data_IF_217162089891
#
_entry.id   IF_217162089891
#
_cell.length_a   1.000
_cell.length_b   1.000
_cell.length_c   1.000
_cell.angle_alpha   90.00
_cell.angle_beta   90.00
_cell.angle_gamma   90.00
#
_symmetry.space_group_name_H-M   'P 1'
#
loop_
_entity.id
_entity.type
_entity.pdbx_description
1 polymer ?
#
# COMPACT_ATOMS: atom_id res chain seq x y z
N UNK A 1 -13.46 23.67 -78.83
CA UNK A 1 -14.29 24.83 -77.34
C UNK A 1 -14.58 23.95 -76.26
N UNK A 2 -15.86 22.46 -77.08
CA UNK A 2 -16.26 21.59 -76.31
C UNK A 2 -15.12 20.98 -74.63
N UNK A 3 -13.93 20.66 -75.70
CA UNK A 3 -12.95 20.04 -74.25
C UNK A 3 -12.49 20.72 -73.52
N UNK A 4 -12.02 22.03 -73.40
CA UNK A 4 -11.57 23.16 -72.39
C UNK A 4 -12.66 23.40 -71.38
N UNK A 5 -14.18 23.68 -71.62
CA UNK A 5 -15.31 23.73 -70.66
C UNK A 5 -15.23 22.51 -69.56
N UNK A 6 -14.78 21.19 -70.25
CA UNK A 6 -14.93 19.99 -69.72
C UNK A 6 -13.55 19.25 -68.97
N UNK A 7 -12.89 20.68 -69.04
CA UNK A 7 -11.46 20.27 -68.55
C UNK A 7 -11.48 21.03 -67.13
N UNK A 8 -12.20 22.17 -67.32
CA UNK A 8 -12.66 23.05 -66.61
C UNK A 8 -13.54 23.70 -65.44
N UNK A 9 -14.40 21.99 -65.98
CA UNK A 9 -15.36 21.67 -64.90
C UNK A 9 -14.83 20.69 -64.14
N UNK A 10 -14.42 19.65 -64.48
CA UNK A 10 -13.33 18.64 -63.66
C UNK A 10 -12.43 19.03 -62.88
N UNK A 11 -11.78 20.03 -63.50
CA UNK A 11 -10.64 20.67 -62.07
C UNK A 11 -11.39 21.32 -61.37
N UNK A 12 -12.61 21.56 -61.42
CA UNK A 12 -13.00 22.82 -60.70
C UNK A 12 -13.74 21.71 -59.22
N UNK A 13 -14.28 20.31 -59.62
CA UNK A 13 -14.89 19.48 -59.28
C UNK A 13 -13.76 18.30 -58.12
N UNK A 14 -12.05 18.54 -58.68
CA UNK A 14 -11.39 18.13 -58.44
C UNK A 14 -10.86 19.09 -56.89
N UNK A 15 -11.09 20.44 -57.15
CA UNK A 15 -10.79 21.20 -56.31
C UNK A 15 -11.73 21.23 -54.98
N UNK A 16 -13.20 21.32 -55.34
CA UNK A 16 -14.03 20.95 -54.36
C UNK A 16 -13.60 19.69 -53.83
N UNK A 17 -13.85 19.07 -54.45
CA UNK A 17 -13.41 17.37 -53.52
C UNK A 17 -12.31 17.20 -52.90
N UNK A 18 -10.62 18.31 -52.96
CA UNK A 18 -9.70 18.10 -52.03
C UNK A 18 -9.82 19.38 -50.95
N UNK A 19 -10.62 20.29 -51.26
CA UNK A 19 -11.10 21.28 -50.29
C UNK A 19 -11.72 20.86 -48.51
N UNK A 20 -12.30 19.56 -48.92
CA UNK A 20 -12.80 19.05 -47.62
C UNK A 20 -12.13 17.66 -47.85
N UNK A 21 -11.71 16.96 -48.61
CA UNK A 21 -10.87 15.33 -48.25
C UNK A 21 -9.75 15.79 -47.23
N UNK A 22 -8.95 16.67 -47.76
CA UNK A 22 -7.36 17.18 -47.51
C UNK A 22 -8.20 17.79 -45.47
N UNK A 23 -8.88 18.58 -45.78
CA UNK A 23 -9.05 18.49 -43.92
C UNK A 23 -9.73 17.17 -43.32
N UNK A 24 -10.75 16.95 -43.61
CA UNK A 24 -11.22 15.47 -43.01
C UNK A 24 -9.83 14.54 -42.75
N UNK A 25 -8.92 14.22 -43.38
CA UNK A 25 -7.95 13.51 -43.36
C UNK A 25 -7.20 14.23 -42.57
N UNK A 26 -6.94 15.18 -42.62
CA UNK A 26 -6.47 15.39 -41.58
C UNK A 26 -6.68 15.82 -39.85
N UNK A 27 -7.89 15.66 -39.64
CA UNK A 27 -8.56 16.12 -38.83
C UNK A 27 -8.62 14.85 -37.91
N UNK A 28 -8.83 13.52 -38.75
CA UNK A 28 -8.84 12.01 -38.75
C UNK A 28 -7.49 11.64 -37.98
N UNK A 29 -6.19 12.29 -38.77
CA UNK A 29 -4.72 12.13 -38.18
C UNK A 29 -4.76 12.73 -36.84
N UNK A 30 -4.72 13.77 -36.64
CA UNK A 30 -4.75 14.86 -35.68
C UNK A 30 -5.65 13.78 -34.10
N UNK A 31 -7.06 13.38 -34.90
CA UNK A 31 -7.75 12.78 -33.63
C UNK A 31 -7.24 11.54 -33.10
N UNK A 32 -6.47 10.39 -34.76
CA UNK A 32 -5.82 9.31 -34.08
C UNK A 32 -4.65 9.36 -32.87
N UNK A 33 -3.85 10.95 -33.63
CA UNK A 33 -2.94 10.80 -32.77
C UNK A 33 -2.62 11.27 -31.71
N UNK A 34 -4.03 12.01 -30.79
CA UNK A 34 -4.71 12.45 -29.76
C UNK A 34 -5.19 11.18 -29.03
N UNK A 35 -5.66 10.36 -29.47
CA UNK A 35 -6.08 9.06 -28.77
C UNK A 35 -4.98 8.36 -28.72
N UNK A 36 -4.19 7.97 -28.90
CA UNK A 36 -3.15 7.27 -29.03
C UNK A 36 -2.00 7.72 -27.82
N UNK A 37 -2.27 9.15 -27.76
CA UNK A 37 -1.30 10.30 -26.57
C UNK A 37 -1.81 9.75 -25.52
N UNK A 38 -3.17 10.01 -25.69
CA UNK A 38 -4.16 9.99 -24.04
C UNK A 38 -3.82 8.51 -23.65
N UNK A 39 -4.14 7.33 -24.10
CA UNK A 39 -3.75 6.20 -23.90
C UNK A 39 -2.23 5.79 -22.88
N UNK A 40 -1.80 6.25 -23.46
CA UNK A 40 -0.16 6.37 -23.26
C UNK A 40 0.28 7.35 -21.73
N UNK A 41 -0.45 8.40 -22.16
CA UNK A 41 -0.14 9.28 -20.53
C UNK A 41 -0.98 8.75 -19.49
N UNK A 42 -2.07 7.92 -19.44
CA UNK A 42 -3.12 7.36 -18.60
C UNK A 42 -2.56 6.09 -18.07
N UNK A 43 -1.82 5.25 -18.55
CA UNK A 43 -0.95 4.26 -18.75
C UNK A 43 0.17 4.24 -17.17
N UNK A 44 1.25 5.34 -18.25
CA UNK A 44 2.33 5.70 -17.20
C UNK A 44 1.92 5.92 -16.16
N UNK A 45 0.81 6.61 -15.89
CA UNK A 45 0.01 7.58 -14.63
C UNK A 45 -0.19 6.52 -13.54
N UNK A 46 -0.90 5.48 -14.34
CA UNK A 46 -1.00 4.48 -13.39
C UNK A 46 -0.25 3.17 -12.58
N UNK A 47 0.69 2.71 -13.77
CA UNK A 47 1.81 1.76 -12.98
C UNK A 47 2.78 3.36 -12.25
N UNK A 48 2.69 4.11 -12.30
CA UNK A 48 3.81 4.74 -11.23
C UNK A 48 3.36 4.92 -10.40
N UNK A 49 1.91 5.10 -10.05
CA UNK A 49 1.10 5.39 -9.04
C UNK A 49 1.21 4.23 -8.28
N UNK A 50 1.12 2.51 -9.01
CA UNK A 50 1.11 1.40 -8.47
C UNK A 50 2.71 1.32 -8.00
N UNK A 51 4.11 1.79 -8.50
CA UNK A 51 4.91 1.82 -8.35
C UNK A 51 5.32 2.92 -6.72
N UNK A 52 4.57 3.38 -6.48
CA UNK A 52 4.56 4.51 -5.60
C UNK A 52 4.35 4.27 -4.51
N UNK A 53 3.15 3.81 -4.41
CA UNK A 53 1.90 2.51 -3.43
C UNK A 53 2.99 1.41 -2.78
N UNK A 54 3.37 0.67 -4.12
CA UNK A 54 4.21 -0.66 -3.97
C UNK A 54 5.51 -0.11 -2.77
N UNK A 55 6.13 1.06 -3.10
CA UNK A 55 7.44 1.11 -2.43
C UNK A 55 6.57 1.59 -1.14
N UNK A 56 5.97 2.48 -0.92
CA UNK A 56 5.18 2.87 0.21
C UNK A 56 5.02 1.55 1.05
N UNK A 57 4.30 0.94 0.30
CA UNK A 57 3.85 -0.48 1.41
C UNK A 57 5.08 -1.41 2.00
N UNK A 58 6.14 -1.75 0.83
CA UNK A 58 7.31 -1.82 1.42
C UNK A 58 8.10 -1.33 2.58
N UNK A 59 7.76 -0.20 1.87
CA UNK A 59 8.67 0.72 3.65
C UNK A 59 7.82 0.59 4.66
N UNK A 60 6.55 0.53 4.89
CA UNK A 60 6.02 0.35 6.35
C UNK A 60 5.97 -0.93 6.63
N UNK A 61 6.02 -2.37 5.84
CA UNK A 61 6.18 -3.52 6.22
C UNK A 61 7.83 -3.68 7.14
N UNK A 62 8.88 -2.97 6.41
CA UNK A 62 9.88 -2.94 6.48
C UNK A 62 10.36 -2.50 8.50
N UNK A 63 9.46 -1.37 8.43
CA UNK A 63 9.74 -0.42 9.49
C UNK A 63 8.80 -1.42 10.67
N UNK A 64 7.77 -2.02 10.39
CA UNK A 64 7.01 -2.98 11.27
C UNK A 64 8.20 -4.04 11.71
N UNK A 65 9.05 -4.85 10.50
CA UNK A 65 9.80 -5.99 11.19
C UNK A 65 11.01 -5.43 11.82
N UNK A 66 11.31 -4.20 11.62
CA UNK A 66 12.49 -3.61 12.38
C UNK A 66 12.28 -3.52 13.66
N UNK A 67 10.94 -2.99 14.23
CA UNK A 67 10.19 -2.36 15.45
C UNK A 67 10.10 -3.84 15.83
N UNK A 68 9.84 -4.89 15.07
CA UNK A 68 9.51 -6.44 15.78
C UNK A 68 10.39 -6.81 16.41
N UNK A 69 11.94 -7.02 15.62
CA UNK A 69 13.28 -7.04 15.79
C UNK A 69 13.79 -6.17 17.24
N UNK A 70 13.44 -5.27 17.06
CA UNK A 70 13.77 -4.58 18.24
C UNK A 70 13.38 -4.84 19.61
N UNK A 71 11.82 -4.90 19.96
CA UNK A 71 11.58 -5.81 20.69
C UNK A 71 12.15 -7.21 21.39
N UNK A 72 12.36 -8.09 19.94
CA UNK A 72 12.72 -9.24 20.27
C UNK A 72 14.31 -9.44 20.83
N UNK A 73 14.91 -8.22 20.42
CA UNK A 73 16.35 -8.06 21.08
C UNK A 73 16.57 -7.28 22.80
N UNK A 74 15.56 -6.25 22.78
CA UNK A 74 15.05 -6.12 24.29
C UNK A 74 14.86 -6.95 25.18
N UNK A 75 14.07 -8.09 24.69
CA UNK A 75 13.27 -9.15 25.61
C UNK A 75 14.18 -10.72 25.45
N UNK A 76 15.46 -10.64 24.68
CA UNK A 76 16.13 -11.56 24.16
C UNK A 76 16.89 -11.94 25.66
N UNK A 77 16.37 -13.56 25.74
CA UNK A 77 16.77 -14.44 26.82
C UNK A 77 16.08 -14.09 27.91
N UNK A 78 14.95 -13.39 28.05
CA UNK A 78 13.87 -13.15 29.51
C UNK A 78 12.99 -14.46 28.97
N UNK A 79 12.78 -14.61 30.39
CA UNK A 79 11.44 -15.60 30.87
C UNK A 79 10.21 -14.50 30.54
N UNK A 80 8.60 -15.28 30.68
CA UNK A 80 7.66 -14.80 31.10
C UNK A 80 7.81 -13.75 32.21
N UNK A 81 8.27 -14.44 33.18
CA UNK A 81 8.37 -14.06 34.73
C UNK A 81 9.57 -12.39 34.88
N UNK A 82 10.02 -12.91 34.16
CA UNK A 82 11.44 -11.88 33.91
C UNK A 82 10.63 -10.61 33.24
N UNK A 83 9.88 -10.46 32.30
CA UNK A 83 9.12 -9.58 31.48
C UNK A 83 7.96 -8.58 32.39
N UNK A 84 7.28 -10.01 33.06
CA UNK A 84 6.39 -9.32 33.87
C UNK A 84 7.04 -8.39 35.13
N UNK A 85 8.32 -9.20 35.74
CA UNK A 85 8.86 -8.20 37.09
C UNK A 85 9.40 -6.77 36.17
N UNK A 86 9.81 -6.69 34.80
CA UNK A 86 10.62 -5.65 34.28
C UNK A 86 9.18 -4.83 33.13
N UNK A 87 8.04 -5.15 33.82
CA UNK A 87 6.79 -4.44 32.84
C UNK A 87 7.41 -2.87 32.57
N UNK A 88 7.60 -2.11 33.56
CA UNK A 88 7.55 -0.80 33.77
C UNK A 88 8.58 -0.34 32.65
N UNK A 89 9.69 -0.82 32.95
CA UNK A 89 10.65 -0.33 32.17
C UNK A 89 10.71 -1.19 30.66
N UNK A 90 9.88 -1.72 30.45
CA UNK A 90 9.42 -2.57 29.15
C UNK A 90 8.62 -1.93 28.63
N UNK A 91 7.28 -1.24 29.11
CA UNK A 91 6.59 -0.14 28.76
C UNK A 91 7.06 1.05 28.09
N UNK A 92 8.02 1.35 28.82
CA UNK A 92 8.33 2.89 28.81
C UNK A 92 9.62 2.64 27.18
N UNK A 93 9.76 1.34 27.21
CA UNK A 93 10.52 1.24 25.91
C UNK A 93 9.64 0.76 24.65
N UNK A 94 8.65 0.19 24.69
CA UNK A 94 8.31 -0.33 23.51
C UNK A 94 6.90 0.92 22.87
N UNK A 95 6.74 1.94 23.98
CA UNK A 95 6.27 3.08 23.95
C UNK A 95 7.18 3.76 23.15
N UNK A 96 7.97 4.26 23.63
CA UNK A 96 9.15 5.09 22.88
C UNK A 96 9.33 4.74 21.34
N UNK A 97 9.49 2.91 20.94
CA UNK A 97 9.40 2.60 19.66
C UNK A 97 8.01 2.88 19.00
N UNK A 98 7.24 3.09 19.53
CA UNK A 98 6.07 3.42 18.65
C UNK A 98 5.59 4.91 18.65
N UNK A 99 5.89 5.76 19.80
CA UNK A 99 6.00 7.33 19.31
C UNK A 99 6.90 7.49 18.08
N UNK A 100 8.09 6.67 17.74
CA UNK A 100 8.65 7.08 16.89
C UNK A 100 8.38 6.72 15.28
N UNK A 101 7.23 6.19 15.04
CA UNK A 101 6.73 4.97 14.00
C UNK A 101 4.82 5.78 14.32
N UNK A 102 4.83 6.38 13.34
CA UNK A 102 3.45 7.38 13.26
C UNK A 102 2.59 6.15 12.56
N UNK A 103 3.09 4.88 11.61
CA UNK A 103 2.35 3.98 11.40
C UNK A 103 1.77 2.95 12.22
N UNK A 104 2.71 3.22 13.27
CA UNK A 104 2.45 1.97 14.40
C UNK A 104 1.20 2.54 15.64
N UNK A 105 0.03 1.74 15.70
CA UNK A 105 -0.47 2.10 16.71
C UNK A 105 -0.41 1.40 18.32
N UNK A 106 0.49 0.09 18.42
CA UNK A 106 0.36 -0.18 19.22
C UNK A 106 1.50 -1.46 19.62
N UNK A 107 2.09 -1.36 20.71
CA UNK A 107 2.86 -2.96 20.43
C UNK A 107 2.38 -3.81 21.72
N UNK A 108 2.25 -5.07 21.51
CA UNK A 108 1.90 -5.92 22.71
C UNK A 108 2.54 -7.36 22.98
N UNK A 109 3.34 -7.25 23.95
CA UNK A 109 4.01 -8.47 24.02
C UNK A 109 2.81 -9.95 24.64
N UNK A 110 2.81 -11.05 24.22
CA UNK A 110 1.75 -11.92 24.41
C UNK A 110 2.37 -13.23 25.25
N UNK A 111 2.33 -13.92 25.98
CA UNK A 111 3.10 -15.08 26.67
C UNK A 111 2.07 -16.04 25.76
N UNK A 112 2.66 -17.59 26.18
CA UNK A 112 1.67 -18.29 25.36
C UNK A 112 0.12 -19.01 26.12
N UNK A 113 0.27 -18.37 27.36
CA UNK A 113 -1.57 -18.39 27.73
C UNK A 113 -2.23 -17.65 27.45
N UNK A 114 -2.11 -16.91 26.30
CA UNK A 114 -2.55 -16.17 25.53
C UNK A 114 -2.91 -14.74 26.39
N UNK A 115 -1.86 -14.46 27.08
CA UNK A 115 -2.43 -13.08 28.18
C UNK A 115 -1.47 -12.02 27.78
N UNK A 116 -1.09 -10.68 27.76
CA UNK A 116 -0.44 -9.42 27.61
C UNK A 116 0.16 -9.45 28.73
N UNK A 117 1.51 -9.63 28.57
CA UNK A 117 2.74 -9.40 29.74
C UNK A 117 2.85 -7.41 29.71
N UNK A 118 3.23 -6.77 28.71
CA UNK A 118 3.46 -5.59 28.28
C UNK A 118 2.69 -5.14 26.74
N UNK A 119 2.72 -3.76 27.47
CA UNK A 119 1.72 -3.02 26.16
C UNK A 119 2.32 -1.61 26.10
N UNK A 120 2.42 -1.07 25.03
CA UNK A 120 2.73 0.11 24.71
C UNK A 120 1.47 1.28 24.86
N UNK A 121 0.87 0.87 25.15
CA UNK A 121 -0.99 1.68 25.60
C UNK A 121 -1.40 1.97 26.78
N UNK A 122 -0.40 0.76 27.76
CA UNK A 122 -0.87 0.21 29.18
C UNK A 122 0.29 0.46 29.83
N UNK A 123 0.66 1.25 31.32
CA UNK A 123 1.76 1.36 31.63
C UNK A 123 1.34 0.03 32.73
N UNK A 124 0.56 -0.91 32.96
CA UNK A 124 -0.17 -1.83 33.90
C UNK A 124 -1.08 -2.54 32.91
N UNK A 125 -0.51 -4.00 32.34
CA UNK A 125 -1.41 -4.37 31.24
C UNK A 125 -2.69 -5.19 32.51
N UNK A 126 -4.40 -4.93 31.70
CA UNK A 126 -5.41 -5.85 31.91
C UNK A 126 -4.79 -7.34 32.63
N UNK A 127 -5.33 -8.04 33.73
CA UNK A 127 -5.00 -9.40 33.93
C UNK A 127 -6.07 -10.19 33.58
N UNK A 128 -7.26 -9.41 33.07
CA UNK A 128 -8.39 -9.92 32.89
C UNK A 128 -8.82 -10.31 31.44
N UNK A 129 -7.76 -9.67 30.44
CA UNK A 129 -7.49 -9.46 28.74
C UNK A 129 -6.94 -10.97 28.35
N UNK A 130 -7.66 -11.34 27.22
CA UNK A 130 -6.81 -12.85 26.77
C UNK A 130 -7.05 -12.53 25.00
N UNK A 131 -6.42 -13.03 24.63
CA UNK A 131 -6.18 -13.24 22.64
C UNK A 131 -6.33 -15.01 22.57
N UNK A 132 -6.90 -15.32 23.18
CA UNK A 132 -6.91 -16.84 22.92
C UNK A 132 -7.46 -17.34 21.71
N UNK A 133 -8.39 -16.46 21.18
CA UNK A 133 -9.54 -16.87 20.26
C UNK A 133 -9.10 -15.75 18.88
N UNK A 134 -8.48 -15.50 19.02
CA UNK A 134 -7.41 -14.32 18.12
C UNK A 134 -6.87 -15.07 17.11
N UNK A 135 -6.88 -15.29 15.77
CA UNK A 135 -6.45 -16.09 14.31
C UNK A 135 -5.03 -15.53 14.76
N UNK A 136 -4.43 -14.36 14.90
CA UNK A 136 -2.93 -14.37 14.68
C UNK A 136 -2.23 -15.03 15.95
N UNK A 137 -3.05 -15.34 17.46
CA UNK A 137 -2.36 -16.21 18.50
C UNK A 137 -2.14 -17.39 17.83
N UNK A 138 -3.80 -18.15 17.58
CA UNK A 138 -3.45 -19.87 17.46
C UNK A 138 -2.56 -19.92 16.02
N UNK A 139 -2.34 -19.16 14.84
CA UNK A 139 -1.26 -19.19 13.96
C UNK A 139 -0.04 -19.67 14.19
N UNK A 140 0.17 -18.52 15.38
CA UNK A 140 1.65 -18.89 16.17
C UNK A 140 2.06 -19.81 17.09
N UNK A 141 0.80 -20.19 17.89
CA UNK A 141 0.89 -21.28 18.91
C UNK A 141 1.03 -22.39 18.01
N UNK A 142 0.50 -22.79 16.78
CA UNK A 142 0.35 -23.69 15.55
C UNK A 142 1.80 -23.91 14.94
N UNK A 143 3.05 -23.29 15.43
CA UNK A 143 4.19 -23.73 14.98
C UNK A 143 4.59 -22.48 13.62
N UNK A 144 3.79 -21.29 13.34
CA UNK A 144 4.36 -20.38 12.70
C UNK A 144 5.69 -19.64 12.91
N UNK A 145 6.72 -19.52 12.63
CA UNK A 145 8.08 -18.81 12.64
C UNK A 145 7.43 -17.62 11.44
N UNK A 146 8.04 -16.33 12.29
CA UNK A 146 7.91 -15.26 11.18
C UNK A 146 6.73 -13.95 12.17
N UNK A 147 7.18 -13.26 10.47
CA UNK A 147 5.58 -12.27 10.94
C UNK A 147 4.64 -13.02 10.00
N UNK A 148 3.18 -12.90 10.65
CA UNK A 148 1.88 -12.96 10.23
C UNK A 148 1.16 -11.43 10.23
N UNK A 149 0.30 -11.53 9.32
CA UNK A 149 -0.70 -10.15 8.94
C UNK A 149 -1.94 -11.18 8.84
N UNK A 150 -2.77 -10.29 9.83
CA UNK A 150 -3.98 -10.60 10.39
C UNK A 150 -5.04 -10.11 9.38
N UNK A 151 -6.40 -10.02 9.44
CA UNK A 151 -7.39 -9.74 9.18
C UNK A 151 -8.00 -8.55 10.07
N UNK A 152 -8.30 -7.47 9.71
CA UNK A 152 -8.94 -6.24 10.53
C UNK A 152 -9.56 -6.53 11.87
N UNK A 153 -8.39 -6.36 12.83
CA UNK A 153 -9.28 -6.28 14.46
C UNK A 153 -9.59 -5.63 15.04
N UNK A 154 -11.26 -5.69 15.68
CA UNK A 154 -11.56 -4.77 16.48
C UNK A 154 -10.71 -4.46 17.73
N UNK A 155 -10.32 -3.64 18.52
CA UNK A 155 -9.62 -3.21 19.46
C UNK A 155 -10.80 -4.12 20.62
N UNK A 156 -10.33 -4.68 21.73
CA UNK A 156 -11.33 -4.85 22.98
C UNK A 156 -10.83 -3.97 24.18
N UNK A 157 -9.48 -3.43 24.07
CA UNK A 157 -9.05 -2.49 24.83
C UNK A 157 -8.95 -1.12 24.24
#
# INVERSE_FOLDING_TARGET
MRSARQSAIRLLHLMMIASVVLPAVLFAFAAWLNYRHEHTVADDRIERSLDILHEHTLKVFQTVERAIAEVDEITRGMSDEDIRRDEARLHERVKRIVEALPQLRGIFLIDRDSRPLVSSQFAQVPTDFSVHDRSFFNVHMSGHSGTHISDSLTPRL
#
